data_IF_430610759012
#
_entry.id   IF_430610759012
#
_cell.length_a   1.000
_cell.length_b   1.000
_cell.length_c   1.000
_cell.angle_alpha   90.00
_cell.angle_beta   90.00
_cell.angle_gamma   90.00
#
_symmetry.space_group_name_H-M   'P 1'
#
loop_
_entity.id
_entity.type
_entity.pdbx_description
1 polymer ?
#
# COMPACT_ATOMS: atom_id res chain seq x y z
N UNK A 1 8.75 -9.79 -0.58
CA UNK A 1 10.16 -10.81 -0.45
C UNK A 1 9.74 -12.01 -0.41
N UNK A 2 10.17 -12.99 -0.90
CA UNK A 2 10.03 -14.56 -1.21
C UNK A 2 10.46 -15.26 0.14
N UNK A 3 9.92 -15.91 0.70
CA UNK A 3 11.34 -17.17 1.54
C UNK A 3 12.34 -17.06 1.64
N UNK A 4 12.89 -17.56 0.59
CA UNK A 4 14.34 -17.69 0.28
C UNK A 4 14.81 -16.52 0.15
N UNK A 5 14.60 -15.37 -0.36
CA UNK A 5 14.87 -13.59 -0.13
C UNK A 5 15.14 -13.33 1.50
N UNK A 6 14.32 -13.80 2.42
CA UNK A 6 14.64 -13.45 3.85
C UNK A 6 15.83 -14.60 4.57
N UNK A 7 15.48 -16.02 4.10
CA UNK A 7 16.51 -16.92 4.29
C UNK A 7 18.24 -15.77 4.14
N UNK A 8 18.41 -15.77 2.82
CA UNK A 8 19.40 -15.07 2.76
C UNK A 8 19.69 -13.82 3.53
N UNK A 9 18.63 -13.17 3.48
CA UNK A 9 18.72 -11.80 4.39
C UNK A 9 19.41 -11.33 5.85
N UNK A 10 19.03 -12.67 6.15
CA UNK A 10 18.54 -13.60 8.00
C UNK A 10 20.36 -14.10 8.22
N UNK A 11 20.60 -15.05 7.05
CA UNK A 11 22.04 -15.57 7.05
C UNK A 11 23.27 -14.05 7.27
N UNK A 12 22.90 -13.74 5.63
CA UNK A 12 23.77 -12.63 5.78
C UNK A 12 23.90 -11.41 6.93
N UNK A 13 22.77 -10.84 7.87
CA UNK A 13 23.08 -10.02 8.92
C UNK A 13 23.30 -11.18 10.43
N UNK A 14 23.19 -12.51 10.55
CA UNK A 14 23.50 -12.94 11.17
C UNK A 14 25.83 -13.46 11.05
N UNK A 15 25.53 -13.24 9.90
CA UNK A 15 27.50 -13.73 9.67
C UNK A 15 28.06 -12.46 10.17
N UNK A 16 27.36 -11.47 9.39
CA UNK A 16 27.65 -9.86 9.91
C UNK A 16 27.59 -9.56 11.56
N UNK A 17 27.04 -10.03 12.10
CA UNK A 17 26.93 -10.28 13.68
C UNK A 17 28.13 -11.48 14.34
N UNK A 18 28.55 -12.21 13.96
CA UNK A 18 29.50 -12.99 14.19
C UNK A 18 30.87 -12.47 13.78
N UNK A 19 30.67 -11.99 12.78
CA UNK A 19 32.68 -10.85 12.02
C UNK A 19 32.29 -9.91 12.95
N UNK A 20 31.72 -9.07 14.13
CA UNK A 20 32.01 -8.07 14.84
C UNK A 20 32.19 -8.30 16.16
N UNK A 21 33.67 -9.21 16.21
CA UNK A 21 34.79 -9.12 16.94
C UNK A 21 34.46 -8.22 18.47
N UNK A 22 34.17 -7.34 18.31
CA UNK A 22 34.50 -5.98 19.27
C UNK A 22 33.06 -6.29 20.32
N UNK A 23 32.10 -6.58 19.72
CA UNK A 23 30.90 -7.13 20.09
C UNK A 23 30.69 -7.71 21.47
N UNK A 24 30.44 -7.50 22.88
CA UNK A 24 30.17 -8.47 23.78
C UNK A 24 29.72 -9.86 23.26
N UNK A 25 29.75 -11.01 23.83
CA UNK A 25 29.22 -12.41 23.22
C UNK A 25 27.54 -12.17 23.68
N UNK A 26 27.14 -11.46 24.80
CA UNK A 26 25.43 -11.66 25.23
C UNK A 26 24.95 -10.61 24.19
N UNK A 27 25.66 -9.08 23.94
CA UNK A 27 25.01 -8.67 22.85
C UNK A 27 25.19 -9.21 21.46
N UNK A 28 25.87 -10.01 21.19
CA UNK A 28 25.93 -11.04 19.84
C UNK A 28 24.46 -12.10 20.03
N UNK A 29 24.63 -12.86 20.99
CA UNK A 29 22.90 -13.41 21.07
C UNK A 29 21.76 -12.93 20.95
N UNK A 30 21.85 -11.78 22.26
CA UNK A 30 20.81 -10.47 22.10
C UNK A 30 20.63 -10.32 20.39
N UNK A 31 21.71 -9.74 20.14
CA UNK A 31 20.92 -9.64 18.51
C UNK A 31 20.27 -10.33 17.54
N UNK A 32 21.35 -11.90 17.66
CA UNK A 32 21.03 -12.91 16.64
C UNK A 32 19.37 -13.53 17.12
N UNK A 33 19.20 -13.01 18.69
CA UNK A 33 17.80 -13.76 18.39
C UNK A 33 16.90 -12.55 18.35
N UNK A 34 16.62 -10.99 18.36
CA UNK A 34 16.01 -10.20 17.85
C UNK A 34 15.79 -10.01 16.51
N UNK A 35 17.20 -10.57 15.78
CA UNK A 35 17.27 -10.82 14.15
C UNK A 35 16.15 -12.48 13.89
N UNK A 36 16.24 -13.32 14.76
CA UNK A 36 15.27 -13.93 14.44
C UNK A 36 13.48 -14.01 14.66
N UNK A 37 13.52 -12.90 16.04
CA UNK A 37 12.57 -12.49 15.70
C UNK A 37 11.79 -11.42 15.42
N UNK A 38 12.56 -10.74 14.78
CA UNK A 38 12.17 -10.04 13.67
C UNK A 38 11.49 -10.79 12.14
N UNK A 39 12.43 -11.36 11.70
CA UNK A 39 12.33 -12.55 10.90
C UNK A 39 11.05 -13.45 10.89
N UNK A 40 10.95 -13.92 11.91
CA UNK A 40 9.16 -14.97 11.98
C UNK A 40 8.02 -14.10 12.06
N UNK A 41 8.70 -12.46 12.99
CA UNK A 41 7.25 -11.48 12.51
C UNK A 41 6.98 -11.06 11.07
N UNK A 42 8.39 -11.37 10.41
CA UNK A 42 7.93 -10.86 8.83
C UNK A 42 7.33 -12.05 8.28
N UNK A 43 7.54 -13.15 8.25
CA UNK A 43 6.87 -14.33 7.74
C UNK A 43 5.60 -14.63 8.05
N UNK A 44 5.01 -14.17 8.95
CA UNK A 44 3.48 -14.67 10.09
C UNK A 44 2.86 -13.11 9.66
N UNK A 45 3.60 -11.82 9.22
CA UNK A 45 3.03 -10.89 9.58
C UNK A 45 1.93 -10.98 8.04
N UNK A 46 0.70 -10.14 8.05
CA UNK A 46 -0.23 -10.46 6.89
C UNK A 46 0.53 -9.80 5.39
N UNK A 47 -0.30 -10.45 4.78
CA UNK A 47 0.44 -9.43 3.35
C UNK A 47 -0.09 -7.34 3.32
N UNK A 48 1.28 -6.62 3.64
CA UNK A 48 0.60 -5.35 3.42
C UNK A 48 -0.74 -5.47 3.21
N UNK A 49 -1.88 -4.18 3.87
CA UNK A 49 -2.86 -3.94 3.02
C UNK A 49 -2.84 -3.19 1.82
N UNK A 50 -3.47 -3.75 0.98
CA UNK A 50 -2.97 -2.52 -0.20
C UNK A 50 -3.35 -1.05 -0.14
N UNK A 51 -2.88 -0.08 0.23
CA UNK A 51 -3.24 0.99 0.48
C UNK A 51 -4.23 1.85 -0.69
N UNK A 52 -4.86 2.12 -0.08
CA UNK A 52 -5.82 3.26 -1.04
C UNK A 52 -4.90 4.35 -1.67
N UNK A 53 -4.61 4.75 -2.86
CA UNK A 53 -3.84 5.31 -3.56
C UNK A 53 -5.36 6.39 -4.12
N UNK A 54 -5.13 7.75 -3.19
CA UNK A 54 -5.62 8.75 -3.97
C UNK A 54 -5.68 10.12 -4.60
N UNK A 55 -6.23 10.27 -5.53
CA UNK A 55 -5.94 11.45 -6.90
C UNK A 55 -6.57 12.34 -7.31
N UNK A 56 -5.81 13.77 -6.97
CA UNK A 56 -7.35 14.54 -7.30
C UNK A 56 -7.64 14.55 -9.29
N UNK A 57 -8.79 14.89 -9.29
CA UNK A 57 -9.37 14.78 -10.55
C UNK A 57 -9.83 16.27 -11.09
N UNK A 58 -9.84 17.00 -9.90
CA UNK A 58 -9.75 18.50 -9.71
C UNK A 58 -9.86 19.25 -8.51
N UNK A 59 -8.98 20.18 -8.26
CA UNK A 59 -9.22 21.20 -7.05
C UNK A 59 -9.51 22.47 -7.35
N UNK A 60 -10.62 22.70 -6.11
CA UNK A 60 -11.74 24.02 -6.26
C UNK A 60 -11.07 24.77 -4.56
N UNK A 61 -11.23 26.21 -5.19
CA UNK A 61 -10.79 26.87 -4.10
C UNK A 61 -11.44 26.81 -2.35
N UNK A 62 -12.65 26.60 -3.13
CA UNK A 62 -13.85 26.25 -1.96
C UNK A 62 -13.24 24.63 -0.84
N UNK A 63 -13.27 25.25 0.05
CA UNK A 63 -13.41 24.05 1.64
C UNK A 63 -14.66 22.88 1.39
N UNK A 64 -13.91 21.73 1.44
CA UNK A 64 -14.83 20.26 1.43
C UNK A 64 -15.23 20.62 0.19
N UNK A 65 -14.92 21.44 -0.93
CA UNK A 65 -15.36 20.77 -2.70
C UNK A 65 -14.19 19.90 -3.14
N UNK A 66 -14.62 19.02 -3.53
CA UNK A 66 -13.39 18.14 -4.29
C UNK A 66 -13.94 17.34 -5.13
N UNK A 67 -12.91 16.83 -6.18
CA UNK A 67 -13.50 15.64 -7.28
C UNK A 67 -12.09 14.79 -7.19
N UNK A 68 -12.04 13.40 -6.91
CA UNK A 68 -11.05 12.49 -6.90
C UNK A 68 -10.98 11.23 -6.68
N UNK A 69 -10.30 10.80 -7.77
CA UNK A 69 -10.22 9.27 -7.93
C UNK A 69 -9.48 8.17 -6.75
N UNK A 70 -10.12 7.61 -5.94
CA UNK A 70 -9.58 6.73 -4.89
C UNK A 70 -9.22 5.36 -5.58
N UNK A 71 -8.29 4.54 -5.52
CA UNK A 71 -7.97 2.93 -6.46
C UNK A 71 -7.75 2.44 -4.93
N UNK A 72 -8.06 1.17 -4.76
CA UNK A 72 -7.72 0.43 -3.72
C UNK A 72 -7.66 -1.19 -4.83
N UNK A 73 -6.95 -1.81 -5.17
CA UNK A 73 -6.91 -3.05 -5.86
C UNK A 73 -7.38 -2.75 -7.02
N UNK A 74 -8.58 -4.12 -7.37
CA UNK A 74 -9.13 -3.90 -8.39
C UNK A 74 -10.17 -2.67 -8.45
N UNK A 75 -10.38 -1.87 -7.29
CA UNK A 75 -11.91 -1.24 -6.97
C UNK A 75 -11.38 -0.11 -7.21
N UNK A 76 -11.86 0.79 -8.10
CA UNK A 76 -11.70 1.88 -8.21
C UNK A 76 -12.94 2.49 -7.87
N UNK A 77 -13.19 4.31 -7.41
CA UNK A 77 -14.15 4.81 -7.36
C UNK A 77 -13.91 6.29 -7.21
N UNK A 78 -15.11 6.87 -7.76
CA UNK A 78 -15.05 8.66 -8.18
C UNK A 78 -15.68 9.06 -7.25
N UNK A 79 -15.04 10.32 -6.50
CA UNK A 79 -15.22 10.85 -5.30
C UNK A 79 -15.90 12.37 -5.46
N UNK A 80 -17.02 12.95 -5.64
CA UNK A 80 -17.19 14.08 -5.51
C UNK A 80 -18.01 15.04 -4.79
N UNK A 81 -17.74 15.71 -4.11
CA UNK A 81 -18.47 16.93 -3.18
C UNK A 81 -18.77 18.54 -3.22
N UNK A 82 -20.32 18.20 -3.23
CA UNK A 82 -20.79 19.90 -3.23
C UNK A 82 -20.89 19.91 -4.68
N UNK A 83 -21.71 18.92 -5.74
CA UNK A 83 -21.31 19.13 -6.91
C UNK A 83 -23.38 19.44 -7.61
N UNK A 84 -23.33 20.41 -8.33
CA UNK A 84 -24.39 21.42 -8.80
C UNK A 84 -25.40 19.74 -8.92
N UNK A 85 -26.45 19.55 -8.74
CA UNK A 85 -27.05 18.84 -9.76
C UNK A 85 -27.30 18.70 -11.22
N UNK A 86 -26.87 19.64 -12.22
CA UNK A 86 -26.41 19.76 -13.74
C UNK A 86 -24.98 18.57 -13.69
N UNK A 87 -24.13 19.14 -13.08
CA UNK A 87 -23.13 18.35 -13.05
C UNK A 87 -23.18 17.29 -12.35
N UNK A 88 -23.98 16.58 -11.49
CA UNK A 88 -24.63 15.27 -11.41
C UNK A 88 -25.06 14.43 -12.37
N UNK A 89 -26.11 15.04 -13.27
CA UNK A 89 -26.73 14.44 -14.19
C UNK A 89 -25.80 14.08 -15.24
N UNK A 90 -24.99 15.46 -15.84
CA UNK A 90 -23.84 14.86 -16.58
C UNK A 90 -23.02 14.02 -16.25
N UNK A 91 -22.13 13.90 -15.31
CA UNK A 91 -21.59 12.56 -14.48
C UNK A 91 -22.46 11.47 -15.05
N UNK A 92 -23.46 11.19 -14.45
CA UNK A 92 -24.16 10.32 -14.58
C UNK A 92 -24.30 9.22 -16.06
N UNK A 93 -25.01 10.70 -16.93
CA UNK A 93 -24.91 10.69 -18.27
C UNK A 93 -23.72 9.94 -19.05
N UNK A 94 -22.30 10.68 -18.73
CA UNK A 94 -21.03 10.47 -19.51
C UNK A 94 -20.48 8.76 -18.60
N UNK A 95 -21.26 8.57 -17.28
CA UNK A 95 -20.30 7.33 -16.83
C UNK A 95 -21.36 6.10 -17.38
N UNK A 96 -22.88 6.76 -17.55
CA UNK A 96 -23.84 5.28 -18.22
C UNK A 96 -23.34 4.73 -19.83
N UNK A 97 -23.40 6.17 -20.43
CA UNK A 97 -22.35 5.84 -21.77
C UNK A 97 -21.22 5.44 -22.47
N UNK A 98 -20.29 4.79 -21.04
CA UNK A 98 -19.31 4.74 -21.30
C UNK A 98 -19.14 3.29 -20.77
N UNK A 99 -19.99 2.69 -20.03
CA UNK A 99 -20.63 1.36 -19.16
C UNK A 99 -21.06 0.77 -20.53
N UNK A 100 -21.83 0.72 -21.24
CA UNK A 100 -22.74 0.72 -21.92
C UNK A 100 -22.09 0.35 -23.49
N UNK A 101 -21.10 1.39 -24.12
CA UNK A 101 -20.28 1.28 -24.96
C UNK A 101 -19.46 0.41 -24.88
N UNK A 102 -18.93 -0.16 -23.66
CA UNK A 102 -17.74 -1.22 -23.44
C UNK A 102 -18.12 -2.64 -22.44
N UNK A 103 -19.16 -2.47 -21.92
CA UNK A 103 -19.81 -3.55 -21.05
C UNK A 103 -20.90 -4.49 -21.92
N UNK A 104 -21.76 -3.97 -22.90
CA UNK A 104 -23.15 -4.09 -23.47
C UNK A 104 -23.28 -5.24 -24.18
N UNK A 105 -22.28 -5.90 -24.50
CA UNK A 105 -21.93 -6.64 -24.95
C UNK A 105 -22.28 -8.28 -24.57
#
# INVERSE_FOLDING_TARGET
LTSEGLIQSVSDQHDAILSDYERPDDEQKASILKLISQASQALIAPPPKEKSVISALWTFEEKDKFARKRVKGRTLTYEFSRMSKVVQDELDKAINEVLERNLSQ
#
